data_IF_275481007141
#
_entry.id   IF_275481007141
#
_cell.length_a   1.000
_cell.length_b   1.000
_cell.length_c   1.000
_cell.angle_alpha   90.00
_cell.angle_beta   90.00
_cell.angle_gamma   90.00
#
_symmetry.space_group_name_H-M   'P 1'
#
loop_
_entity.id
_entity.type
_entity.pdbx_description
1 polymer ?
#
# COMPACT_ATOMS: atom_id res chain seq x y z
N UNK A 1 21.13 10.45 37.59
CA UNK A 1 19.79 10.05 37.81
C UNK A 1 19.44 9.80 36.00
N UNK A 2 19.18 8.44 35.90
CA UNK A 2 18.58 7.73 34.26
C UNK A 2 17.16 8.45 34.25
N UNK A 3 16.84 9.40 33.46
CA UNK A 3 16.02 9.59 32.98
C UNK A 3 15.22 9.06 32.08
N UNK A 4 14.62 8.00 32.54
CA UNK A 4 14.05 7.35 31.41
C UNK A 4 13.00 7.81 30.52
N UNK A 5 13.45 7.81 29.28
CA UNK A 5 12.28 8.99 27.95
C UNK A 5 11.38 7.64 27.63
N UNK A 6 10.65 7.95 28.28
CA UNK A 6 9.42 7.34 28.28
C UNK A 6 8.96 6.83 26.66
N UNK A 7 9.32 5.74 26.20
CA UNK A 7 9.43 5.23 24.85
C UNK A 7 8.09 4.61 24.34
N UNK A 8 7.10 5.54 24.36
CA UNK A 8 5.98 5.47 23.94
C UNK A 8 5.72 5.79 22.71
N UNK A 9 6.42 5.55 21.67
CA UNK A 9 6.81 5.01 20.39
C UNK A 9 6.41 3.35 20.28
N UNK A 10 5.13 2.95 21.12
CA UNK A 10 4.98 1.34 20.79
C UNK A 10 5.06 0.95 19.49
N UNK A 11 5.86 0.71 19.03
CA UNK A 11 5.93 -0.95 17.79
C UNK A 11 4.70 -0.43 16.81
N UNK A 12 3.74 -0.05 16.40
CA UNK A 12 2.84 0.51 15.55
C UNK A 12 3.07 0.51 14.39
N UNK A 13 3.51 -0.34 13.08
CA UNK A 13 3.79 0.13 11.90
C UNK A 13 2.75 1.53 11.22
N UNK A 14 3.91 2.02 9.87
CA UNK A 14 2.56 3.42 9.77
C UNK A 14 1.22 2.72 9.51
N UNK A 15 0.19 4.24 9.38
CA UNK A 15 -1.56 3.90 9.56
C UNK A 15 -1.47 3.90 7.85
N UNK A 16 -1.13 3.41 6.76
CA UNK A 16 -1.06 4.12 5.74
C UNK A 16 -1.30 2.41 4.63
N UNK A 17 -1.78 2.81 3.68
CA UNK A 17 -2.41 1.31 3.03
C UNK A 17 -1.42 1.20 1.48
N UNK A 18 -1.08 2.12 1.02
CA UNK A 18 0.52 1.48 -0.15
C UNK A 18 1.09 0.54 0.19
N UNK A 19 1.21 -0.44 -0.89
CA UNK A 19 1.56 -1.80 -0.85
C UNK A 19 1.42 -2.98 0.43
N UNK A 20 0.08 -2.52 0.74
CA UNK A 20 -0.61 -3.30 2.12
C UNK A 20 -2.01 -3.82 1.75
N UNK A 21 -2.36 -3.29 0.73
CA UNK A 21 -3.79 -3.37 -0.15
C UNK A 21 -3.90 -5.34 0.18
N UNK A 22 -5.16 -5.61 0.64
CA UNK A 22 -5.16 -7.07 0.42
C UNK A 22 -4.86 -8.03 1.50
N UNK A 23 -3.63 -7.34 2.27
CA UNK A 23 -3.23 -8.18 2.98
C UNK A 23 -3.79 -8.68 4.61
N UNK A 24 -3.73 -10.02 4.68
CA UNK A 24 -4.61 -10.35 6.07
C UNK A 24 -4.35 -9.43 7.16
N UNK A 25 -5.33 -9.26 8.38
CA UNK A 25 -5.47 -9.15 8.98
C UNK A 25 -4.23 -9.30 10.14
N UNK A 26 -3.53 -8.39 10.51
CA UNK A 26 -1.90 -8.00 11.41
C UNK A 26 -1.96 -7.13 12.84
N UNK A 27 -1.93 -8.04 13.96
CA UNK A 27 -2.32 -7.24 15.17
C UNK A 27 -1.25 -6.04 15.26
N UNK A 28 -0.01 -6.40 14.08
CA UNK A 28 0.80 -5.39 14.22
C UNK A 28 1.26 -4.06 13.94
N UNK A 29 -0.66 -4.05 13.65
CA UNK A 29 -0.58 -2.06 12.74
C UNK A 29 -1.79 -2.05 13.21
N UNK A 30 -1.80 -0.46 13.15
CA UNK A 30 -3.33 0.11 14.01
C UNK A 30 -4.33 -0.23 13.37
N UNK A 31 -4.32 -0.53 12.31
CA UNK A 31 -5.12 -0.63 10.91
C UNK A 31 -4.93 -1.07 9.87
N UNK A 32 -5.64 -1.71 8.82
CA UNK A 32 -6.13 -2.52 8.42
C UNK A 32 -6.18 -2.75 7.09
N UNK A 33 -5.31 -2.97 6.11
CA UNK A 33 -5.90 -2.31 4.09
C UNK A 33 -6.50 -3.54 3.79
N UNK A 34 -7.30 -4.71 4.02
CA UNK A 34 -8.11 -5.74 4.11
C UNK A 34 -9.68 -5.01 3.75
N UNK A 35 -10.68 -5.25 2.66
CA UNK A 35 -12.01 -5.53 2.49
C UNK A 35 -12.98 -6.06 3.65
N UNK A 36 -12.17 -6.63 4.52
CA UNK A 36 -12.87 -6.98 5.84
C UNK A 36 -12.98 -5.64 6.86
N UNK A 37 -11.95 -4.49 6.60
CA UNK A 37 -11.52 -3.59 7.64
C UNK A 37 -12.82 -2.76 7.66
N UNK A 38 -14.05 -2.23 6.74
CA UNK A 38 -15.02 -1.87 6.65
C UNK A 38 -15.92 -2.22 8.21
N UNK A 39 -16.16 -3.53 7.88
CA UNK A 39 -16.89 -4.41 8.71
C UNK A 39 -16.35 -4.40 10.33
N UNK A 40 -14.95 -4.29 10.69
CA UNK A 40 -14.32 -4.13 11.67
C UNK A 40 -14.03 -2.88 12.35
N UNK A 41 -14.19 -1.54 11.33
CA UNK A 41 -14.24 -0.12 11.56
C UNK A 41 -12.46 0.04 11.63
N UNK A 42 -11.61 -0.67 11.29
CA UNK A 42 -10.06 -0.17 11.40
C UNK A 42 -9.14 -0.15 10.08
N UNK A 43 -9.80 0.47 9.11
CA UNK A 43 -9.28 0.65 7.97
C UNK A 43 -8.55 1.44 8.40
N UNK A 44 -7.49 1.61 7.53
CA UNK A 44 -6.23 2.93 7.49
C UNK A 44 -7.39 4.12 6.84
N UNK A 45 -7.13 5.40 7.35
CA UNK A 45 -7.49 6.45 6.60
C UNK A 45 -7.17 6.43 5.02
N UNK A 46 -6.52 6.12 4.66
CA UNK A 46 -5.88 5.97 2.86
C UNK A 46 -6.51 5.01 2.26
N UNK A 47 -7.51 4.00 3.34
CA UNK A 47 -7.93 2.72 2.73
C UNK A 47 -8.60 2.89 1.17
N UNK A 48 -9.93 4.04 1.35
CA UNK A 48 -10.85 4.06 0.54
C UNK A 48 -10.12 4.73 -0.87
N UNK A 49 -8.94 5.34 -0.79
CA UNK A 49 -7.96 5.97 -1.85
C UNK A 49 -7.21 5.24 -2.47
N UNK A 50 -6.71 4.39 -1.57
CA UNK A 50 -5.21 3.58 -2.23
C UNK A 50 -5.65 2.26 -2.51
N UNK A 51 -6.84 1.52 -1.91
CA UNK A 51 -6.94 0.06 -2.02
C UNK A 51 -8.63 -0.13 -2.62
N UNK A 52 -9.80 1.27 -2.55
CA UNK A 52 -10.95 1.20 -2.77
C UNK A 52 -11.10 1.31 -4.45
N UNK A 53 -10.64 2.78 -4.15
CA UNK A 53 -10.20 3.49 -5.66
C UNK A 53 -9.20 2.99 -6.92
N UNK A 54 -8.07 2.56 -6.27
CA UNK A 54 -7.04 1.95 -6.72
C UNK A 54 -7.63 0.25 -7.24
N UNK A 55 -8.45 0.35 -6.91
CA UNK A 55 -9.24 -1.45 -7.68
C UNK A 55 -9.22 -1.35 -8.95
N UNK A 56 -9.18 -0.19 -9.48
CA UNK A 56 -10.06 0.39 -10.76
C UNK A 56 -8.15 0.38 -11.76
N UNK A 57 -7.32 0.85 -11.05
CA UNK A 57 -6.22 1.05 -11.99
C UNK A 57 -4.91 0.61 -11.22
N UNK A 58 -3.78 0.70 -12.17
CA UNK A 58 -2.45 0.06 -11.82
C UNK A 58 -1.46 0.89 -11.54
N UNK A 59 -2.47 3.04 -11.24
CA UNK A 59 -1.12 3.53 -10.96
C UNK A 59 -0.34 3.45 -9.07
N UNK A 60 0.62 3.21 -8.92
CA UNK A 60 1.58 2.54 -7.79
C UNK A 60 1.50 1.23 -7.08
N UNK A 61 0.33 0.05 -8.63
CA UNK A 61 -0.57 -0.92 -7.87
C UNK A 61 0.64 -2.37 -8.78
N UNK A 62 1.91 -1.81 -9.46
CA UNK A 62 2.52 -2.55 -10.52
C UNK A 62 3.41 -3.59 -9.95
N UNK A 63 3.30 -4.63 -10.46
CA UNK A 63 3.51 -5.82 -9.20
C UNK A 63 2.85 -6.81 -8.04
N UNK A 64 1.78 -5.83 -7.83
CA UNK A 64 1.51 -6.43 -6.99
C UNK A 64 0.73 -8.08 -6.46
N UNK A 65 0.87 -8.79 -5.44
CA UNK A 65 0.13 -9.99 -5.22
C UNK A 65 -1.06 -10.06 -5.60
N UNK A 66 -1.53 -11.35 -6.13
CA UNK A 66 -3.04 -11.59 -6.42
C UNK A 66 -3.71 -11.44 -5.16
N UNK A 67 -5.04 -10.57 -5.38
CA UNK A 67 -6.10 -10.21 -4.60
C UNK A 67 -7.14 -10.49 -5.23
N UNK A 68 -8.07 -11.75 -4.79
CA UNK A 68 -9.39 -12.36 -5.21
C UNK A 68 -10.39 -10.93 -4.87
N UNK A 69 -10.05 -9.89 -4.08
CA UNK A 69 -10.68 -8.68 -3.80
C UNK A 69 -11.20 -7.06 -4.55
N UNK A 70 -9.71 -7.99 -5.57
CA UNK A 70 -9.66 -6.52 -6.59
C UNK A 70 -10.69 -7.04 -7.94
N UNK A 71 -10.74 -6.06 -8.37
CA UNK A 71 -11.45 -5.78 -9.81
C UNK A 71 -10.69 -6.15 -10.84
N UNK A 72 -9.85 -5.78 -10.87
CA UNK A 72 -8.68 -6.31 -11.68
C UNK A 72 -7.28 -6.39 -11.17
N UNK A 73 -6.38 -6.44 -11.89
CA UNK A 73 -4.61 -7.31 -11.51
C UNK A 73 -3.91 -6.55 -11.94
N UNK A 74 -2.67 -5.98 -11.50
CA UNK A 74 -1.61 -4.82 -11.89
C UNK A 74 -0.22 -5.81 -11.81
N UNK A 75 -0.31 -7.43 -11.70
CA UNK A 75 0.63 -8.69 -12.05
C UNK A 75 1.39 -8.85 -13.06
N UNK A 76 2.28 -9.63 -13.55
CA UNK A 76 3.15 -10.01 -14.55
C UNK A 76 2.23 -11.41 -15.16
N UNK A 77 1.04 -12.07 -13.93
CA UNK A 77 0.03 -12.87 -14.70
C UNK A 77 -0.82 -12.12 -15.13
N UNK A 78 -1.81 -11.13 -15.11
CA UNK A 78 -2.79 -10.55 -14.99
C UNK A 78 -3.18 -10.77 -16.37
N UNK A 79 -2.16 -10.63 -17.72
CA UNK A 79 -2.65 -11.13 -18.94
C UNK A 79 -2.74 -12.69 -19.25
N UNK A 80 -1.58 -13.74 -18.35
CA UNK A 80 -2.75 -14.98 -18.83
C UNK A 80 -3.89 -15.37 -18.28
N UNK A 81 -4.42 -14.68 -17.23
CA UNK A 81 -5.51 -14.91 -16.72
C UNK A 81 -6.94 -13.69 -17.25
N UNK A 82 -6.10 -12.89 -18.05
CA UNK A 82 -7.19 -11.72 -18.97
C UNK A 82 -8.15 -10.77 -17.56
N UNK A 83 -7.18 -10.84 -16.21
CA UNK A 83 -8.35 -10.05 -14.93
C UNK A 83 -7.34 -8.73 -15.12
N UNK A 84 -6.40 -8.01 -15.61
CA UNK A 84 -5.36 -7.10 -15.84
C UNK A 84 -6.46 -5.70 -15.84
N UNK A 85 -6.31 -4.82 -15.06
CA UNK A 85 -6.49 -3.28 -15.03
C UNK A 85 -6.17 -2.72 -17.02
N UNK A 86 -7.33 -1.62 -17.30
CA UNK A 86 -7.64 -1.25 -18.45
C UNK A 86 -6.60 -0.54 -18.48
N UNK A 87 -5.89 0.10 -17.46
CA UNK A 87 -4.59 0.74 -17.25
C UNK A 87 -3.16 -0.03 -17.34
N UNK A 88 -3.49 -1.39 -17.19
CA UNK A 88 -1.95 -2.18 -17.13
C UNK A 88 -0.46 -2.25 -18.42
N UNK A 89 -1.95 -2.11 -19.29
CA UNK A 89 -0.37 -1.72 -20.35
C UNK A 89 0.24 -0.66 -20.20
N UNK A 90 -0.50 0.81 -19.97
CA UNK A 90 0.36 1.87 -20.14
C UNK A 90 0.94 2.17 -19.07
N UNK A 91 0.73 1.56 -17.70
CA UNK A 91 1.49 1.76 -16.38
C UNK A 91 2.87 0.88 -15.90
N UNK A 92 2.03 -0.52 -16.41
CA UNK A 92 3.06 -1.67 -16.58
C UNK A 92 4.04 -2.56 -17.65
N UNK A 93 2.89 -2.14 -18.14
CA UNK A 93 3.75 -2.91 -19.44
C UNK A 93 4.67 -2.12 -20.43
N UNK A 94 4.68 -1.12 -20.21
CA UNK A 94 5.71 0.30 -20.83
C UNK A 94 6.82 -0.62 -20.65
N UNK A 95 7.39 -1.62 -21.76
CA UNK A 95 8.47 -1.74 -21.68
C UNK A 95 9.87 -0.77 -21.68
N UNK A 96 9.51 0.25 -20.78
CA UNK A 96 11.20 1.39 -20.39
C UNK A 96 10.89 1.01 -18.58
N UNK A 97 11.71 1.13 -18.25
CA UNK A 97 12.23 1.57 -16.90
C UNK A 97 11.73 2.69 -16.40
N UNK A 98 10.14 1.99 -15.70
CA UNK A 98 9.89 3.50 -14.65
C UNK A 98 9.59 1.87 -13.58
N UNK A 99 10.82 1.77 -13.34
CA UNK A 99 11.09 1.70 -11.83
C UNK A 99 10.58 2.89 -11.64
N UNK A 100 9.56 3.44 -10.93
CA UNK A 100 9.46 4.40 -10.09
C UNK A 100 10.82 4.75 -9.46
N UNK A 101 11.66 6.16 -9.63
CA UNK A 101 12.60 6.10 -9.59
C UNK A 101 13.25 5.67 -7.92
N UNK A 102 13.83 4.50 -7.53
CA UNK A 102 14.33 3.73 -6.62
C UNK A 102 13.44 4.55 -5.65
N UNK A 103 12.47 4.01 -4.87
CA UNK A 103 12.36 4.23 -3.90
C UNK A 103 13.44 4.27 -2.80
N UNK A 104 14.11 5.10 -2.51
CA UNK A 104 15.48 5.35 -2.26
C UNK A 104 15.48 4.67 -0.78
N UNK A 105 16.35 4.25 -0.42
CA UNK A 105 16.58 3.62 0.91
C UNK A 105 16.58 4.79 1.86
N UNK A 106 16.74 6.31 1.47
CA UNK A 106 16.88 7.33 1.85
C UNK A 106 15.93 8.43 1.59
N UNK A 107 14.86 8.05 1.04
CA UNK A 107 13.84 8.72 0.83
C UNK A 107 12.20 8.72 1.93
N UNK A 108 12.83 7.78 3.14
CA UNK A 108 12.75 8.16 4.65
C UNK A 108 11.68 9.79 4.44
N UNK A 109 11.04 9.77 4.78
CA UNK A 109 9.76 11.03 4.59
C UNK A 109 10.67 12.12 4.95
N UNK A 110 10.97 12.42 3.85
CA UNK A 110 11.89 14.22 3.86
C UNK A 110 11.28 14.99 4.69
N UNK A 111 11.84 15.35 6.00
CA UNK A 111 12.16 16.68 6.68
C UNK A 111 10.82 17.38 7.08
N UNK A 112 9.79 16.93 7.01
CA UNK A 112 8.84 17.91 7.43
C UNK A 112 9.21 18.27 9.29
N UNK A 113 10.08 18.92 9.42
CA UNK A 113 9.93 19.51 10.84
C UNK A 113 8.91 19.93 10.99
N UNK A 114 7.69 19.60 11.69
CA UNK A 114 6.67 19.85 11.96
C UNK A 114 7.63 19.47 13.63
N UNK A 115 7.60 20.62 14.63
CA UNK A 115 8.29 20.57 15.76
C UNK A 115 6.46 19.69 16.42
N UNK A 116 7.08 19.24 17.56
CA UNK A 116 6.80 18.04 18.57
C UNK A 116 5.35 18.87 19.56
#
# INVERSE_FOLDING_TARGET
MRIQISLHCCIIKLPVCPGRCGYGTDSNFSCQCNASCERYRDCCSDYAEICKAGATSCKGRCGEKYNSQNKCHCNSKCTKYNNCCSDYTDLCDSKSNHVPPVADPRLTCHTVSHHC
#
